data_IF_642550064924
#
_entry.id   IF_642550064924
#
_cell.length_a   1.000
_cell.length_b   1.000
_cell.length_c   1.000
_cell.angle_alpha   90.00
_cell.angle_beta   90.00
_cell.angle_gamma   90.00
#
_symmetry.space_group_name_H-M   'P 1'
#
loop_
_entity.id
_entity.type
_entity.pdbx_description
1 polymer ?
#
# COMPACT_ATOMS: atom_id res chain seq x y z
N UNK A 1 -3.99 -14.68 25.43
CA UNK A 1 -4.23 -12.91 25.29
C UNK A 1 -3.86 -12.76 23.96
N UNK A 2 -4.79 -12.93 23.10
CA UNK A 2 -4.71 -12.39 21.98
C UNK A 2 -5.20 -10.61 21.59
N UNK A 3 -3.90 -10.11 20.84
CA UNK A 3 -3.89 -8.56 20.61
C UNK A 3 -5.08 -8.77 19.10
N UNK A 4 -5.98 -8.00 19.41
CA UNK A 4 -6.52 -7.87 18.33
C UNK A 4 -6.52 -6.77 17.16
N UNK A 5 -6.11 -7.65 16.21
CA UNK A 5 -5.64 -7.09 15.24
C UNK A 5 -6.33 -6.21 13.94
N UNK A 6 -7.28 -5.46 14.64
CA UNK A 6 -8.38 -5.19 14.09
C UNK A 6 -8.84 -3.15 14.23
N UNK A 7 -8.04 -3.22 15.09
CA UNK A 7 -8.01 -1.66 16.06
C UNK A 7 -7.52 -0.55 14.78
N UNK A 8 -6.87 -0.80 13.52
CA UNK A 8 -6.07 0.27 13.17
C UNK A 8 -6.61 1.09 12.20
N UNK A 9 -7.39 0.71 11.09
CA UNK A 9 -8.38 1.02 10.44
C UNK A 9 -10.02 1.24 10.39
N UNK A 10 -10.35 1.03 11.54
CA UNK A 10 -12.06 1.27 11.49
C UNK A 10 -11.77 2.70 11.91
N UNK A 11 -13.17 3.74 11.22
CA UNK A 11 -13.69 5.37 11.28
C UNK A 11 -14.33 5.16 12.39
N UNK A 12 -14.11 5.62 13.33
CA UNK A 12 -14.80 6.66 14.79
C UNK A 12 -15.54 7.30 14.58
N UNK A 13 -16.76 7.39 15.04
CA UNK A 13 -17.64 8.04 15.50
C UNK A 13 -18.39 8.63 16.99
N UNK A 14 -17.70 9.40 17.36
CA UNK A 14 -17.85 9.84 18.95
C UNK A 14 -19.32 10.59 18.87
N UNK A 15 -20.14 10.25 20.08
CA UNK A 15 -21.15 11.24 20.39
C UNK A 15 -21.18 11.95 22.14
N UNK A 16 -20.90 13.23 21.34
CA UNK A 16 -20.35 14.12 22.33
C UNK A 16 -21.29 13.78 23.57
N UNK A 17 -21.56 13.61 25.09
CA UNK A 17 -22.10 13.21 25.90
C UNK A 17 -22.01 14.25 27.07
N UNK A 18 -21.04 15.02 26.58
CA UNK A 18 -21.25 16.02 27.39
C UNK A 18 -21.73 17.55 27.16
N UNK A 19 -22.21 17.46 26.17
CA UNK A 19 -22.64 18.78 25.08
C UNK A 19 -24.12 18.25 24.59
N UNK A 20 -23.76 16.78 23.95
CA UNK A 20 -24.80 16.87 23.89
C UNK A 20 -25.76 15.24 23.86
N UNK A 21 -26.32 14.29 23.63
CA UNK A 21 -27.30 13.36 23.58
C UNK A 21 -26.48 12.24 23.43
N UNK A 22 -25.98 10.95 24.56
CA UNK A 22 -24.92 10.04 24.09
C UNK A 22 -25.94 9.10 23.25
N UNK A 23 -24.98 8.30 22.27
CA UNK A 23 -25.12 7.06 21.46
C UNK A 23 -26.32 6.33 22.12
N UNK A 24 -26.22 5.87 23.55
CA UNK A 24 -27.26 5.02 24.20
C UNK A 24 -29.16 5.35 24.00
N UNK A 25 -29.25 6.76 23.00
CA UNK A 25 -30.31 7.56 22.82
C UNK A 25 -31.05 6.64 21.40
N UNK A 26 -30.25 6.63 21.21
CA UNK A 26 -30.26 6.21 19.19
C UNK A 26 -29.81 4.62 19.25
N UNK A 27 -30.13 3.94 19.50
CA UNK A 27 -29.79 1.98 19.49
C UNK A 27 -29.75 2.42 17.91
N UNK A 28 -30.96 2.39 17.05
CA UNK A 28 -31.25 2.21 15.63
C UNK A 28 -29.71 2.55 14.84
N UNK A 29 -29.67 3.88 15.30
CA UNK A 29 -28.31 4.83 14.11
C UNK A 29 -27.01 4.05 14.92
N UNK A 30 -26.80 3.70 15.98
CA UNK A 30 -25.67 2.82 16.71
C UNK A 30 -25.67 1.42 15.46
N UNK A 31 -26.97 0.88 15.70
CA UNK A 31 -26.21 -0.25 15.24
C UNK A 31 -26.14 -0.05 13.67
N UNK A 32 -26.74 0.42 13.28
CA UNK A 32 -26.30 0.82 11.93
C UNK A 32 -25.26 1.22 11.36
N UNK A 33 -24.38 1.90 12.03
CA UNK A 33 -22.77 2.61 12.12
C UNK A 33 -22.21 1.44 12.21
N UNK A 34 -22.31 0.35 13.22
CA UNK A 34 -21.36 -0.46 13.75
C UNK A 34 -21.46 -1.86 12.52
N UNK A 35 -22.81 -1.72 11.66
CA UNK A 35 -22.99 -2.72 10.77
C UNK A 35 -21.96 -2.12 9.69
N UNK A 36 -22.11 -0.60 9.52
CA UNK A 36 -21.13 -0.43 8.14
C UNK A 36 -19.36 -0.08 8.52
N UNK A 37 -18.83 -1.08 10.25
CA UNK A 37 -17.86 -1.50 10.59
C UNK A 37 -17.16 0.33 11.04
N UNK A 38 -18.27 1.42 11.64
CA UNK A 38 -17.92 2.20 12.13
C UNK A 38 -17.41 1.90 13.39
N UNK A 39 -16.73 2.54 14.47
CA UNK A 39 -16.25 1.98 15.87
C UNK A 39 -17.20 3.33 16.40
N UNK A 40 -18.24 3.13 17.37
CA UNK A 40 -19.53 4.15 17.78
C UNK A 40 -18.91 4.13 19.29
N UNK A 41 -18.47 5.48 19.81
CA UNK A 41 -18.31 5.71 21.47
C UNK A 41 -18.63 6.77 21.59
N UNK A 42 -19.27 7.11 23.21
CA UNK A 42 -19.74 8.30 23.74
C UNK A 42 -18.26 9.06 24.39
N UNK A 43 -18.08 10.29 24.23
CA UNK A 43 -16.77 10.74 24.23
C UNK A 43 -17.33 11.93 25.50
N UNK A 44 -16.33 12.56 26.09
CA UNK A 44 -16.05 13.83 26.96
C UNK A 44 -16.11 14.92 26.25
N UNK A 45 -16.29 15.50 25.04
CA UNK A 45 -15.41 16.18 24.01
C UNK A 45 -14.76 15.77 23.08
N UNK A 46 -13.95 16.97 22.36
CA UNK A 46 -12.94 16.98 21.15
C UNK A 46 -11.95 16.13 21.23
N UNK A 47 -11.73 14.76 20.51
CA UNK A 47 -10.25 14.12 20.56
C UNK A 47 -9.60 13.90 19.27
N UNK A 48 -8.14 13.75 19.29
CA UNK A 48 -8.19 13.67 17.95
C UNK A 48 -8.06 11.75 17.86
N UNK A 49 -8.56 11.25 18.58
CA UNK A 49 -8.77 9.53 18.24
C UNK A 49 -9.80 9.53 17.72
N UNK A 50 -11.21 10.35 17.36
CA UNK A 50 -12.21 10.25 16.48
C UNK A 50 -12.28 11.03 15.71
N UNK A 51 -12.53 10.52 14.76
CA UNK A 51 -12.49 10.91 13.14
C UNK A 51 -13.91 11.92 13.03
N UNK A 52 -15.25 11.63 13.41
CA UNK A 52 -15.87 12.54 13.52
C UNK A 52 -16.70 12.58 14.27
N UNK A 53 -17.24 13.56 15.47
CA UNK A 53 -18.12 14.06 16.37
C UNK A 53 -19.39 14.24 16.08
N UNK A 54 -20.13 13.98 16.67
CA UNK A 54 -21.41 14.04 16.37
C UNK A 54 -21.95 14.84 17.66
N UNK A 55 -23.15 15.90 18.10
CA UNK A 55 -23.45 16.39 18.88
C UNK A 55 -24.96 17.07 18.25
N UNK A 56 -25.93 16.00 19.35
CA UNK A 56 -26.95 15.86 19.33
C UNK A 56 -28.05 16.64 20.61
N UNK A 57 -28.90 17.83 20.05
CA UNK A 57 -29.52 18.25 20.78
C UNK A 57 -29.47 18.61 22.07
N UNK A 58 -28.64 19.65 22.21
CA UNK A 58 -27.48 20.05 23.18
C UNK A 58 -28.36 20.46 24.40
N UNK A 59 -27.68 19.71 25.34
CA UNK A 59 -27.73 19.45 27.26
C UNK A 59 -27.24 20.27 27.41
N UNK A 60 -25.94 21.04 27.62
CA UNK A 60 -25.00 21.87 27.94
C UNK A 60 -24.41 22.60 27.09
N UNK A 61 -23.94 23.95 27.49
CA UNK A 61 -22.99 24.99 26.50
C UNK A 61 -22.27 24.45 26.48
N UNK A 62 -21.04 25.38 25.61
CA UNK A 62 -19.77 25.28 25.05
C UNK A 62 -18.89 26.11 26.03
N UNK A 63 -17.86 25.86 26.78
CA UNK A 63 -17.19 27.24 27.39
C UNK A 63 -16.17 27.54 26.04
N UNK A 64 -15.36 28.69 26.32
CA UNK A 64 -14.90 29.69 25.35
C UNK A 64 -13.57 29.04 25.00
N UNK A 65 -12.77 28.11 25.77
CA UNK A 65 -11.86 26.57 25.49
C UNK A 65 -12.40 26.04 24.55
N UNK A 66 -13.77 25.20 24.84
CA UNK A 66 -14.03 24.12 24.40
C UNK A 66 -14.80 24.42 22.60
N UNK A 67 -14.90 25.90 22.58
CA UNK A 67 -14.88 26.32 21.08
C UNK A 67 -13.64 26.24 20.36
N UNK A 68 -12.75 27.35 21.23
CA UNK A 68 -11.39 27.06 20.60
C UNK A 68 -11.00 25.31 20.22
N UNK A 69 -11.41 24.65 21.16
CA UNK A 69 -10.87 22.93 20.64
C UNK A 69 -11.70 22.63 19.59
N UNK A 70 -12.87 23.08 19.70
CA UNK A 70 -14.04 22.62 18.30
C UNK A 70 -13.26 22.82 16.74
N UNK A 71 -12.93 23.80 17.09
CA UNK A 71 -12.52 24.85 15.72
C UNK A 71 -11.16 23.92 15.47
N UNK A 72 -10.13 23.89 16.32
CA UNK A 72 -9.06 23.34 15.97
C UNK A 72 -9.42 21.65 15.47
N UNK A 73 -10.01 21.25 16.48
CA UNK A 73 -10.69 19.68 15.57
C UNK A 73 -10.89 19.56 14.29
N UNK A 74 -12.23 20.61 13.72
CA UNK A 74 -12.35 20.40 12.50
C UNK A 74 -11.06 20.76 11.43
N UNK A 75 -10.62 21.90 11.82
CA UNK A 75 -9.56 21.86 11.33
C UNK A 75 -8.28 21.26 10.71
N UNK A 76 -8.06 20.59 11.43
CA UNK A 76 -7.43 19.49 12.02
C UNK A 76 -7.24 18.45 10.91
N UNK A 77 -8.75 18.08 9.89
CA UNK A 77 -9.16 17.37 9.10
C UNK A 77 -10.08 16.27 10.23
N UNK A 78 -10.45 16.69 11.25
CA UNK A 78 -11.92 16.26 11.38
C UNK A 78 -13.15 16.33 10.80
N UNK A 79 -14.24 15.14 10.98
CA UNK A 79 -16.05 15.65 10.91
C UNK A 79 -16.43 15.79 11.92
N UNK A 80 -17.71 17.19 11.84
CA UNK A 80 -18.26 17.45 13.01
C UNK A 80 -20.00 17.47 12.39
N UNK A 81 -20.48 16.74 12.96
CA UNK A 81 -22.46 16.64 12.88
C UNK A 81 -22.89 17.30 14.27
N UNK A 82 -23.60 18.29 13.59
CA UNK A 82 -24.26 18.96 14.76
C UNK A 82 -25.91 18.78 14.14
N UNK A 83 -26.88 18.47 15.09
CA UNK A 83 -27.93 18.11 15.07
C UNK A 83 -28.87 19.21 16.22
N UNK A 84 -29.69 19.74 15.72
CA UNK A 84 -30.94 20.33 16.69
C UNK A 84 -30.04 21.21 18.27
N UNK A 85 -28.81 22.14 17.77
CA UNK A 85 -27.67 22.35 18.41
C UNK A 85 -27.65 23.69 18.53
N UNK A 86 -27.50 24.86 19.90
CA UNK A 86 -26.74 26.17 19.46
C UNK A 86 -25.54 26.18 19.33
N UNK A 87 -24.66 24.94 18.88
CA UNK A 87 -23.74 24.91 18.74
C UNK A 87 -23.27 25.64 17.37
N UNK A 88 -24.38 25.00 16.61
CA UNK A 88 -24.24 25.83 15.03
C UNK A 88 -23.65 26.91 14.84
N UNK A 89 -24.45 27.49 15.79
CA UNK A 89 -24.11 29.50 15.86
C UNK A 89 -22.55 29.77 16.16
N UNK A 90 -21.73 28.79 16.47
CA UNK A 90 -20.02 29.03 16.80
C UNK A 90 -19.89 28.58 14.64
N UNK A 91 -20.47 28.68 13.73
CA UNK A 91 -20.43 28.27 12.16
C UNK A 91 -21.32 29.46 11.82
N UNK A 92 -22.15 30.50 12.02
CA UNK A 92 -22.56 31.45 11.74
C UNK A 92 -23.75 30.89 11.08
N UNK A 93 -24.27 29.56 11.76
CA UNK A 93 -25.99 29.04 11.27
C UNK A 93 -26.62 29.23 12.47
N UNK A 94 -27.63 29.05 11.81
CA UNK A 94 -29.18 29.30 13.49
C UNK A 94 -30.40 28.62 12.51
N UNK A 95 -30.91 27.77 13.67
CA UNK A 95 -32.06 27.02 13.61
C UNK A 95 -33.68 28.16 13.57
N UNK A 96 -33.93 27.92 12.40
CA UNK A 96 -35.75 29.18 12.93
C UNK A 96 -36.39 28.50 13.73
N UNK A 97 -36.99 29.11 14.63
CA UNK A 97 -37.81 29.01 15.55
C UNK A 97 -39.21 28.45 15.34
N UNK A 98 -39.51 28.55 14.14
CA UNK A 98 -40.46 27.98 13.53
C UNK A 98 -40.28 26.47 12.91
N UNK A 99 -41.47 25.84 13.32
CA UNK A 99 -41.65 24.71 13.05
C UNK A 99 -42.10 24.45 11.61
N UNK A 100 -41.77 23.16 10.94
CA UNK A 100 -42.19 23.00 9.34
C UNK A 100 -42.68 21.46 9.35
N UNK A 101 -43.85 21.65 8.67
CA UNK A 101 -44.75 20.53 8.67
C UNK A 101 -45.59 20.04 7.38
N UNK A 102 -45.68 18.98 7.39
CA UNK A 102 -46.36 18.36 6.13
C UNK A 102 -47.32 18.89 5.62
N UNK A 103 -47.43 19.35 4.77
CA UNK A 103 -49.06 19.86 4.24
C UNK A 103 -50.11 18.69 4.60
N UNK A 104 -49.79 17.30 4.10
CA UNK A 104 -50.71 16.34 4.06
C UNK A 104 -51.61 15.68 5.44
N UNK A 105 -50.94 16.26 6.19
CA UNK A 105 -52.11 16.43 7.66
C UNK A 105 -52.84 17.63 8.19
N UNK A 106 -54.57 17.42 8.33
CA UNK A 106 -55.02 18.57 9.18
C UNK A 106 -54.94 18.25 10.32
N UNK A 107 -54.46 19.36 11.27
CA UNK A 107 -54.13 19.39 12.33
C UNK A 107 -52.80 18.89 13.35
N UNK A 108 -52.13 18.80 13.34
CA UNK A 108 -50.36 18.68 13.43
C UNK A 108 -49.44 18.60 12.73
N UNK A 109 -48.27 19.01 13.31
CA UNK A 109 -46.79 19.11 12.39
C UNK A 109 -46.43 17.79 12.66
N UNK A 110 -47.06 16.95 11.47
CA UNK A 110 -46.04 15.44 10.98
C UNK A 110 -44.63 15.83 10.72
N UNK A 111 -43.72 14.80 10.34
CA UNK A 111 -42.51 14.63 9.92
C UNK A 111 -42.72 14.95 8.00
N UNK A 112 -41.93 15.94 7.40
CA UNK A 112 -41.82 15.84 5.84
C UNK A 112 -40.85 15.12 5.13
N UNK A 113 -41.29 15.70 4.24
CA UNK A 113 -39.83 14.88 2.96
C UNK A 113 -38.72 15.95 2.57
N UNK A 114 -37.42 16.33 2.48
CA UNK A 114 -36.53 16.50 2.24
C UNK A 114 -35.93 15.95 1.35
N UNK A 115 -35.10 16.81 -0.09
CA UNK A 115 -34.33 16.63 -0.77
C UNK A 115 -33.23 16.63 -0.15
N UNK A 116 -32.60 15.11 -1.61
CA UNK A 116 -31.25 15.19 -0.59
C UNK A 116 -30.48 15.68 -1.92
N UNK A 117 -29.39 16.57 -1.72
CA UNK A 117 -28.54 17.03 -2.57
C UNK A 117 -27.61 15.87 -3.94
N UNK A 118 -27.71 15.71 -4.54
CA UNK A 118 -27.45 14.37 -5.82
C UNK A 118 -26.61 14.96 -6.63
N UNK A 119 -25.74 16.45 -5.91
CA UNK A 119 -24.52 16.20 -6.42
C UNK A 119 -23.54 15.67 -5.70
N UNK A 120 -23.76 15.84 -4.61
CA UNK A 120 -22.76 15.00 -3.37
C UNK A 120 -23.29 13.83 -2.70
N UNK A 121 -23.79 13.45 -3.06
CA UNK A 121 -24.83 12.02 -2.41
C UNK A 121 -25.23 11.17 -3.26
N UNK A 122 -25.15 10.08 -3.93
CA UNK A 122 -25.05 9.45 -5.07
C UNK A 122 -26.59 8.75 -5.32
N UNK A 123 -26.47 8.27 -3.69
CA UNK A 123 -27.51 6.76 -4.12
C UNK A 123 -29.02 7.87 -3.35
N UNK A 124 -28.93 8.11 -2.43
CA UNK A 124 -30.21 9.07 -1.38
C UNK A 124 -30.78 10.18 -2.41
N UNK A 125 -32.03 10.00 -2.28
CA UNK A 125 -32.73 10.95 -2.97
C UNK A 125 -34.04 11.88 -2.28
N UNK A 126 -34.61 11.18 -1.42
CA UNK A 126 -35.06 11.84 -0.80
C UNK A 126 -35.27 11.03 1.08
N UNK A 127 -35.50 11.78 2.19
CA UNK A 127 -35.36 11.44 3.51
C UNK A 127 -36.41 12.30 4.12
N UNK A 128 -37.02 11.41 5.25
CA UNK A 128 -38.16 12.08 6.00
C UNK A 128 -37.72 12.33 7.12
N UNK A 129 -37.73 14.06 7.45
CA UNK A 129 -37.33 14.57 8.69
C UNK A 129 -38.12 15.67 9.29
N UNK A 130 -37.68 15.74 10.22
CA UNK A 130 -38.75 16.77 11.56
C UNK A 130 -38.27 17.85 12.32
N UNK A 131 -38.49 18.83 11.89
CA UNK A 131 -38.00 20.12 12.82
C UNK A 131 -38.10 21.57 12.37
N UNK A 132 -37.23 22.15 12.15
CA UNK A 132 -37.43 23.62 11.27
C UNK A 132 -36.26 23.98 10.21
N UNK A 133 -36.15 24.87 9.62
CA UNK A 133 -35.66 25.41 8.51
C UNK A 133 -34.16 26.22 9.05
N UNK A 134 -33.18 26.28 8.47
CA UNK A 134 -31.62 27.17 8.61
C UNK A 134 -31.87 28.39 8.20
N UNK A 135 -31.10 29.42 9.12
CA UNK A 135 -30.86 30.95 8.63
C UNK A 135 -29.89 31.60 8.72
N UNK A 136 -29.59 32.86 8.23
CA UNK A 136 -28.41 33.58 8.01
C UNK A 136 -27.25 32.65 7.27
N UNK A 137 -27.28 31.59 6.46
CA UNK A 137 -26.44 30.78 5.89
C UNK A 137 -25.38 31.60 5.45
N UNK A 138 -23.78 31.52 5.88
CA UNK A 138 -22.63 31.63 4.82
C UNK A 138 -22.52 31.51 3.16
N UNK A 139 -22.34 32.11 2.57
CA UNK A 139 -22.11 32.27 1.15
C UNK A 139 -21.40 30.90 0.61
N UNK A 140 -20.85 30.47 1.37
CA UNK A 140 -20.04 29.03 1.03
C UNK A 140 -20.42 27.96 1.19
N UNK A 141 -21.56 28.13 2.16
CA UNK A 141 -22.11 26.56 2.43
C UNK A 141 -22.69 25.78 1.20
N UNK A 142 -22.65 23.92 1.51
CA UNK A 142 -22.92 23.09 0.59
C UNK A 142 -24.62 23.52 1.16
N UNK A 143 -25.86 23.28 0.59
CA UNK A 143 -27.03 22.74 1.22
C UNK A 143 -27.63 21.31 0.38
N UNK A 144 -27.16 20.65 1.91
CA UNK A 144 -27.39 18.97 1.74
C UNK A 144 -28.68 18.45 1.76
N UNK A 145 -29.66 19.36 2.36
CA UNK A 145 -31.02 19.04 2.66
C UNK A 145 -31.76 20.22 2.51
N UNK A 146 -32.74 20.17 1.76
CA UNK A 146 -33.58 21.44 1.54
C UNK A 146 -35.34 20.30 1.38
N UNK A 147 -36.35 21.12 2.31
CA UNK A 147 -37.62 20.74 2.11
C UNK A 147 -38.47 20.78 1.18
N UNK A 148 -38.84 19.37 0.67
CA UNK A 148 -40.15 19.27 -0.46
C UNK A 148 -41.30 20.54 0.29
N UNK A 149 -42.27 20.39 -0.49
CA UNK A 149 -43.58 21.04 0.12
C UNK A 149 -44.12 20.93 1.48
N UNK A 150 -43.57 21.93 2.08
CA UNK A 150 -44.04 21.82 3.70
C UNK A 150 -45.22 23.08 4.29
N UNK A 151 -45.42 23.53 4.96
CA UNK A 151 -46.08 24.65 5.88
C UNK A 151 -45.22 24.92 6.74
N UNK A 152 -45.25 26.68 7.14
CA UNK A 152 -44.32 27.08 8.26
C UNK A 152 -45.41 26.98 9.44
N UNK A 153 -45.31 26.81 10.67
CA UNK A 153 -46.05 26.81 12.04
C UNK A 153 -45.40 27.71 12.81
N UNK A 154 -45.69 29.04 11.91
CA UNK A 154 -45.87 30.64 12.72
C UNK A 154 -46.56 30.48 14.12
N UNK A 155 -47.28 30.12 14.82
CA UNK A 155 -48.22 30.49 15.47
C UNK A 155 -47.51 29.39 16.81
N UNK A 156 -46.85 28.31 16.53
CA UNK A 156 -46.16 27.38 17.20
C UNK A 156 -47.76 26.37 17.98
N UNK A 157 -49.04 26.11 17.36
CA UNK A 157 -50.41 25.67 17.69
C UNK A 157 -50.34 24.33 16.95
N UNK A 158 -49.11 24.24 15.88
CA UNK A 158 -49.55 22.76 14.96
C UNK A 158 -50.72 22.55 14.10
N UNK A 159 -51.41 23.98 14.23
CA UNK A 159 -52.91 23.48 13.36
C UNK A 159 -52.43 24.51 12.17
N UNK A 160 -52.65 23.59 10.68
CA UNK A 160 -53.21 24.40 9.39
C UNK A 160 -54.25 25.07 9.18
N UNK A 161 -54.17 26.62 9.09
CA UNK A 161 -55.15 27.35 8.38
C UNK A 161 -55.04 27.57 6.75
N UNK A 162 -55.98 27.93 6.44
CA UNK A 162 -56.26 28.11 5.05
C UNK A 162 -55.59 29.05 4.63
N UNK A 163 -54.63 29.89 5.70
CA UNK A 163 -53.82 31.09 5.52
C UNK A 163 -52.45 30.65 5.39
N UNK A 164 -52.18 29.89 6.06
CA UNK A 164 -50.58 29.50 5.50
C UNK A 164 -50.48 28.88 4.59
N UNK A 165 -49.11 30.04 4.44
CA UNK A 165 -48.91 29.69 2.73
C UNK A 165 -47.28 28.34 3.32
N UNK A 166 -47.59 27.61 1.84
CA UNK A 166 -47.08 26.86 1.78
C UNK A 166 -45.31 27.10 0.97
N UNK A 167 -44.17 26.22 1.63
CA UNK A 167 -42.84 27.19 1.05
C UNK A 167 -42.02 25.58 0.22
N UNK A 168 -41.33 25.99 -0.49
CA UNK A 168 -40.46 24.40 -1.10
C UNK A 168 -39.26 25.08 -1.06
N UNK A 169 -37.71 24.12 -0.74
CA UNK A 169 -36.53 24.74 -0.84
C UNK A 169 -35.35 24.57 0.09
N UNK A 170 -36.44 25.25 1.47
CA UNK A 170 -36.07 26.06 2.27
C UNK A 170 -35.26 25.10 2.72
N UNK A 171 -33.88 25.72 2.83
CA UNK A 171 -32.47 24.74 3.83
C UNK A 171 -32.89 24.23 4.74
N UNK A 172 -32.94 23.34 5.07
CA UNK A 172 -32.81 22.32 6.61
C UNK A 172 -31.42 21.38 7.37
N UNK A 173 -30.71 21.10 6.18
CA UNK A 173 -29.27 20.69 6.19
C UNK A 173 -28.27 21.49 5.75
N UNK A 174 -26.82 22.26 6.25
CA UNK A 174 -26.11 22.54 5.37
C UNK A 174 -24.64 21.77 5.98
N UNK A 175 -23.90 21.76 4.99
CA UNK A 175 -22.48 21.49 5.06
C UNK A 175 -21.38 22.19 4.65
N UNK A 176 -20.54 22.37 4.99
CA UNK A 176 -18.95 23.35 4.81
C UNK A 176 -17.57 22.33 4.90
N UNK A 177 -16.36 22.87 4.09
CA UNK A 177 -15.05 22.41 4.32
C UNK A 177 -14.98 23.64 5.50
N UNK A 178 -14.16 23.10 5.89
CA UNK A 178 -13.89 24.14 7.52
C UNK A 178 -12.11 23.47 7.65
N UNK A 179 -11.32 24.52 6.95
CA UNK A 179 -9.39 23.58 7.02
C UNK A 179 -9.77 22.47 6.13
N UNK A 180 -8.88 21.29 6.74
CA UNK A 180 -8.95 20.47 6.41
C UNK A 180 -10.33 19.24 6.62
N UNK A 181 -11.36 19.72 7.83
CA UNK A 181 -12.29 18.88 8.00
C UNK A 181 -13.88 19.19 7.31
N UNK A 182 -14.63 18.80 7.58
CA UNK A 182 -16.16 19.30 7.38
C UNK A 182 -17.25 19.10 8.54
N UNK A 183 -17.93 19.82 8.34
CA UNK A 183 -19.11 20.51 9.13
C UNK A 183 -20.41 20.04 8.40
N UNK A 184 -21.68 19.37 9.02
CA UNK A 184 -22.90 19.02 9.13
C UNK A 184 -23.54 19.69 9.95
N UNK A 185 -24.93 20.77 9.46
CA UNK A 185 -25.79 21.22 10.31
C UNK A 185 -26.90 21.20 10.21
N UNK A 186 -27.90 20.25 10.90
CA UNK A 186 -28.79 20.12 10.91
C UNK A 186 -29.61 20.83 11.92
N UNK A 187 -30.86 21.63 11.59
CA UNK A 187 -32.30 22.08 11.95
C UNK A 187 -33.00 20.99 12.05
N UNK A 188 -33.05 19.60 11.48
CA UNK A 188 -33.95 18.81 11.58
C UNK A 188 -33.31 17.68 12.10
N UNK A 189 -34.19 16.65 13.04
CA UNK A 189 -33.84 15.38 13.16
C UNK A 189 -34.12 14.13 11.87
N UNK A 190 -33.78 13.30 11.55
CA UNK A 190 -33.36 12.37 10.43
C UNK A 190 -33.15 11.28 11.11
N UNK A 191 -32.67 10.39 12.26
CA UNK A 191 -32.09 9.36 12.54
C UNK A 191 -32.65 8.84 14.05
N UNK A 192 -33.76 9.39 14.78
CA UNK A 192 -34.79 8.89 15.63
C UNK A 192 -34.52 7.40 15.17
N UNK A 193 -34.80 6.66 15.47
CA UNK A 193 -35.51 5.24 15.48
C UNK A 193 -36.95 4.89 14.58
N UNK A 194 -37.73 5.72 14.21
CA UNK A 194 -38.77 6.10 13.92
C UNK A 194 -38.67 6.82 12.69
N UNK A 195 -37.55 7.51 12.30
CA UNK A 195 -37.34 8.26 11.27
C UNK A 195 -36.08 7.37 10.41
N UNK A 196 -35.06 6.78 11.37
CA UNK A 196 -34.14 6.05 10.32
C UNK A 196 -34.73 5.07 9.69
N UNK A 197 -35.78 4.19 9.63
CA UNK A 197 -36.38 3.08 9.22
C UNK A 197 -37.15 3.81 8.17
N UNK A 198 -37.36 4.97 7.49
CA UNK A 198 -38.09 5.42 6.82
C UNK A 198 -37.78 6.13 5.92
N UNK A 199 -38.11 5.63 4.23
CA UNK A 199 -37.06 6.16 3.23
C UNK A 199 -35.98 6.17 3.00
N UNK A 200 -35.09 7.11 2.61
CA UNK A 200 -33.62 6.71 2.34
C UNK A 200 -32.59 6.90 3.38
N UNK A 201 -33.55 7.29 4.31
CA UNK A 201 -32.56 7.98 6.06
C UNK A 201 -31.42 7.09 6.43
N UNK A 202 -31.63 5.63 6.62
CA UNK A 202 -30.53 4.85 6.62
C UNK A 202 -29.79 5.03 5.81
N UNK A 203 -29.97 5.60 4.12
CA UNK A 203 -28.76 5.25 3.49
C UNK A 203 -28.01 6.77 3.57
N UNK A 204 -29.25 7.58 3.51
CA UNK A 204 -28.52 9.58 3.85
C UNK A 204 -27.43 9.03 4.88
N UNK A 205 -27.71 8.82 6.25
CA UNK A 205 -26.85 8.76 7.22
C UNK A 205 -25.52 8.14 7.01
N UNK A 206 -25.29 7.09 6.00
CA UNK A 206 -24.12 6.52 5.90
C UNK A 206 -23.33 7.26 4.87
N UNK A 207 -23.79 7.57 3.83
CA UNK A 207 -23.56 8.79 2.79
C UNK A 207 -22.96 10.14 3.61
N UNK A 208 -23.66 10.42 4.78
CA UNK A 208 -23.49 11.58 5.01
C UNK A 208 -22.18 11.39 6.31
N UNK A 209 -22.13 10.41 6.78
CA UNK A 209 -21.30 9.86 8.06
C UNK A 209 -19.67 9.54 6.82
N UNK A 210 -20.02 8.86 5.86
CA UNK A 210 -18.79 8.75 4.99
C UNK A 210 -17.92 10.07 4.34
N UNK A 211 -18.89 11.29 4.09
CA UNK A 211 -18.92 12.35 3.89
C UNK A 211 -17.66 12.97 4.77
N UNK A 212 -18.45 12.84 5.88
CA UNK A 212 -17.67 13.74 7.50
C UNK A 212 -16.31 12.99 7.46
N UNK A 213 -16.45 11.80 7.42
CA UNK A 213 -15.44 11.04 8.00
C UNK A 213 -14.06 10.92 6.52
N UNK A 214 -14.14 11.24 5.39
CA UNK A 214 -13.24 11.32 4.08
C UNK A 214 -12.02 11.88 4.58
N UNK A 215 -11.97 13.25 5.17
CA UNK A 215 -10.35 13.81 5.29
C UNK A 215 -9.81 13.46 6.76
N UNK A 216 -10.60 12.41 7.58
CA UNK A 216 -9.34 11.83 8.97
C UNK A 216 -9.12 10.58 7.47
N UNK A 217 -9.85 10.17 6.73
CA UNK A 217 -9.28 8.77 6.06
C UNK A 217 -8.17 8.87 5.06
N UNK A 218 -8.43 10.20 4.49
CA UNK A 218 -7.21 10.84 3.88
C UNK A 218 -5.90 11.41 3.96
N UNK A 219 -5.43 11.21 5.35
CA UNK A 219 -4.98 11.84 6.50
C UNK A 219 -4.32 10.36 6.67
N UNK A 220 -5.14 9.59 7.54
CA UNK A 220 -4.77 7.93 7.80
C UNK A 220 -4.12 7.47 6.71
N UNK A 221 -4.52 7.64 5.67
CA UNK A 221 -3.93 6.42 4.25
C UNK A 221 -2.38 7.80 3.85
N UNK A 222 -2.81 9.21 3.55
CA UNK A 222 -1.49 9.57 3.67
C UNK A 222 0.02 9.32 4.42
N UNK A 223 -0.67 9.59 6.03
CA UNK A 223 0.74 8.80 6.70
C UNK A 223 1.27 6.82 6.51
N UNK A 224 0.02 6.45 6.24
CA UNK A 224 0.41 4.96 5.37
C UNK A 224 1.23 5.41 4.42
N UNK A 225 1.02 5.36 3.45
CA UNK A 225 2.24 5.78 2.00
C UNK A 225 2.79 6.62 2.66
N UNK A 226 3.02 7.09 3.29
CA UNK A 226 4.17 8.06 3.60
C UNK A 226 5.31 7.46 3.91
N UNK A 227 4.54 6.13 5.22
CA UNK A 227 5.59 5.35 5.77
C UNK A 227 6.02 4.50 5.16
N UNK A 228 4.91 3.88 3.90
CA UNK A 228 5.49 3.31 2.88
C UNK A 228 6.73 3.53 2.08
N UNK A 229 6.71 4.45 1.59
CA UNK A 229 7.78 5.38 0.87
C UNK A 229 9.32 5.08 1.53
N UNK A 230 9.25 5.96 2.60
CA UNK A 230 10.11 5.47 3.40
C UNK A 230 10.81 4.28 3.67
N UNK A 231 9.74 3.36 3.54
CA UNK A 231 10.11 1.67 3.06
C UNK A 231 11.07 0.93 2.70
N UNK A 232 10.56 1.78 1.09
CA UNK A 232 11.23 1.59 -0.24
C UNK A 232 12.19 2.73 -0.54
N UNK A 233 12.24 3.96 0.37
CA UNK A 233 13.78 4.26 0.04
C UNK A 233 14.90 3.55 1.04
N UNK A 234 14.44 2.66 2.14
CA UNK A 234 15.36 1.88 2.60
C UNK A 234 15.97 0.63 2.20
N UNK A 235 15.14 0.26 0.76
CA UNK A 235 15.64 -0.90 0.08
C UNK A 235 17.21 -0.40 -0.66
N UNK A 236 17.43 1.29 -0.67
CA UNK A 236 18.37 2.19 -1.47
C UNK A 236 19.96 1.23 -0.67
N UNK A 237 20.13 0.62 0.22
CA UNK A 237 20.80 0.38 1.49
C UNK A 237 21.14 -1.28 0.30
N UNK A 238 19.96 -1.94 0.43
CA UNK A 238 20.10 -3.15 -0.22
C UNK A 238 20.13 -3.76 -1.61
N UNK A 239 20.31 -2.65 -2.45
CA UNK A 239 20.93 -2.46 -4.11
C UNK A 239 22.42 -2.10 -3.69
N UNK A 240 22.84 -1.30 -3.12
CA UNK A 240 24.19 -0.30 -2.99
C UNK A 240 24.88 -1.96 -2.92
N UNK A 241 24.48 -2.70 -1.64
CA UNK A 241 25.21 -3.50 -0.94
C UNK A 241 25.30 -5.15 -2.80
N UNK A 242 24.58 -4.52 -3.52
CA UNK A 242 24.67 -5.88 -4.30
C UNK A 242 25.58 -5.19 -5.94
N UNK A 243 25.62 -3.55 -5.73
CA UNK A 243 26.40 -3.38 -6.69
C UNK A 243 25.36 -2.81 -7.96
N UNK A 244 23.94 -2.53 -7.53
CA UNK A 244 23.42 -2.11 -8.22
C UNK A 244 23.12 -0.72 -8.19
N UNK A 245 22.83 0.33 -9.17
CA UNK A 245 22.10 1.20 -9.51
C UNK A 245 21.28 2.54 -8.54
N UNK A 246 21.26 3.15 -7.15
CA UNK A 246 20.41 3.45 -6.69
C UNK A 246 19.94 4.56 -6.78
N UNK A 247 20.80 5.36 -7.77
CA UNK A 247 20.26 6.55 -8.19
C UNK A 247 18.64 6.45 -8.88
N UNK A 248 18.46 5.40 -9.38
CA UNK A 248 17.56 5.44 -10.49
C UNK A 248 15.89 5.33 -9.11
N UNK A 249 16.03 4.30 -7.73
CA UNK A 249 15.52 4.53 -6.68
C UNK A 249 15.40 5.59 -6.44
N UNK A 250 16.07 6.73 -6.23
CA UNK A 250 15.49 7.78 -5.77
C UNK A 250 14.93 8.88 -6.34
N UNK A 251 15.31 8.72 -7.56
CA UNK A 251 14.68 9.50 -8.84
C UNK A 251 12.63 8.98 -8.60
N UNK A 252 12.94 7.76 -8.83
CA UNK A 252 11.29 6.89 -8.78
C UNK A 252 10.68 7.77 -7.26
N UNK A 253 11.25 7.05 -6.29
CA UNK A 253 10.88 8.12 -4.80
C UNK A 253 10.68 9.49 -5.04
N UNK A 254 11.52 10.43 -5.18
CA UNK A 254 10.96 11.58 -5.73
C UNK A 254 9.73 11.79 -6.38
N UNK A 255 9.32 11.26 -7.23
CA UNK A 255 8.35 11.14 -8.22
C UNK A 255 7.34 11.07 -7.29
N UNK A 256 7.02 9.81 -6.32
CA UNK A 256 6.12 9.31 -5.53
C UNK A 256 5.89 10.49 -4.39
N UNK A 257 7.03 11.16 -3.85
CA UNK A 257 6.85 11.88 -2.89
C UNK A 257 6.06 13.35 -3.28
N UNK A 258 6.35 13.50 -4.56
CA UNK A 258 5.55 14.47 -5.14
C UNK A 258 4.30 14.75 -5.64
N UNK A 259 3.81 13.36 -5.38
CA UNK A 259 2.16 12.68 -5.71
C UNK A 259 1.63 12.98 -4.23
N UNK A 260 2.02 12.65 -3.87
CA UNK A 260 2.06 12.64 -1.81
C UNK A 260 1.82 14.01 -1.42
N UNK A 261 2.59 14.77 -1.81
CA UNK A 261 2.96 16.41 -1.39
C UNK A 261 1.32 17.12 -2.25
N UNK A 262 1.37 16.54 -3.20
CA UNK A 262 0.12 17.10 -4.38
C UNK A 262 -1.34 16.42 -3.11
N UNK A 263 -1.19 15.10 -2.94
CA UNK A 263 -2.56 14.61 -2.68
C UNK A 263 -2.59 15.71 -0.59
N UNK A 264 -1.29 15.94 -0.43
CA UNK A 264 -1.52 17.05 0.97
C UNK A 264 -2.42 18.44 0.56
N UNK A 265 -1.77 19.02 -0.29
CA UNK A 265 -2.82 19.97 -1.34
C UNK A 265 -4.17 19.99 -1.52
N UNK A 266 -4.69 18.80 -1.97
CA UNK A 266 -5.74 18.13 -2.40
C UNK A 266 -6.62 18.20 -0.82
N UNK A 267 -6.35 17.57 0.08
CA UNK A 267 -6.79 17.31 1.50
C UNK A 267 -6.79 19.29 1.96
N UNK A 268 -5.71 19.65 2.01
CA UNK A 268 -6.04 21.19 2.02
C UNK A 268 -6.76 21.82 1.62
N UNK A 269 -7.26 22.15 0.58
CA UNK A 269 -8.92 22.59 -0.58
C UNK A 269 -9.88 21.54 -0.31
N UNK A 270 -9.80 20.60 0.73
CA UNK A 270 -11.52 19.54 1.02
C UNK A 270 -11.51 18.70 -0.04
N UNK A 271 -10.42 18.66 -0.53
CA UNK A 271 -10.89 17.59 -1.48
C UNK A 271 -10.52 16.17 -1.18
N UNK A 272 -11.03 15.76 -0.28
CA UNK A 272 -10.63 14.65 0.60
C UNK A 272 -10.57 13.28 -0.57
N UNK A 273 -11.41 13.08 -1.30
CA UNK A 273 -11.90 11.60 -2.29
C UNK A 273 -10.72 11.63 -3.29
N UNK A 274 -10.49 12.98 -3.77
CA UNK A 274 -9.48 12.66 -4.78
C UNK A 274 -8.12 12.60 -4.33
N UNK A 275 -8.03 12.82 -2.77
CA UNK A 275 -6.75 12.84 -2.45
C UNK A 275 -6.32 11.63 -2.22
N UNK A 276 -7.66 10.79 -1.55
CA UNK A 276 -7.41 8.97 -1.74
C UNK A 276 -6.88 8.72 -2.32
N UNK A 277 -7.96 8.97 -3.80
CA UNK A 277 -7.42 8.23 -5.13
C UNK A 277 -6.33 8.24 -5.56
N UNK A 278 -5.76 9.42 -5.06
CA UNK A 278 -4.53 9.59 -5.96
C UNK A 278 -3.12 8.97 -4.76
N UNK A 279 -3.72 8.88 -3.97
CA UNK A 279 -2.67 8.26 -2.19
C UNK A 279 -3.20 6.68 -2.53
N UNK A 280 -3.94 6.19 -3.11
CA UNK A 280 -4.56 4.57 -3.49
C UNK A 280 -3.68 4.12 -4.66
N UNK A 281 -3.33 5.20 -5.60
CA UNK A 281 -2.42 4.96 -7.20
C UNK A 281 -0.82 5.19 -6.62
N UNK A 282 -0.82 5.73 -5.45
CA UNK A 282 0.85 6.20 -5.25
C UNK A 282 1.18 4.72 -4.57
N UNK A 283 0.33 4.47 -3.75
CA UNK A 283 -0.10 2.55 -2.82
C UNK A 283 0.66 1.86 -3.68
N UNK A 284 0.33 1.53 -4.96
CA UNK A 284 -0.02 0.44 -5.73
C UNK A 284 1.38 0.94 -6.55
N UNK A 285 1.69 1.93 -6.79
CA UNK A 285 2.79 2.43 -7.36
C UNK A 285 4.25 1.52 -6.45
N UNK A 286 4.24 2.32 -5.55
CA UNK A 286 5.22 2.13 -4.72
C UNK A 286 5.42 0.68 -4.30
N UNK A 287 4.64 0.01 -4.38
CA UNK A 287 4.26 -1.78 -3.97
C UNK A 287 4.90 -2.78 -5.11
N UNK A 288 4.69 -2.03 -6.36
CA UNK A 288 4.71 -2.75 -8.01
C UNK A 288 6.24 -2.64 -7.93
N UNK A 289 6.98 -0.95 -7.35
CA UNK A 289 8.43 -1.07 -7.88
C UNK A 289 9.31 -1.41 -6.63
N UNK A 290 8.57 -1.34 -5.44
CA UNK A 290 9.13 -2.35 -4.20
C UNK A 290 9.26 -3.88 -4.87
N UNK A 291 8.61 -4.99 -5.20
CA UNK A 291 8.58 -6.13 -5.57
C UNK A 291 9.83 -5.75 -6.65
N UNK A 292 9.81 -5.08 -7.68
CA UNK A 292 10.62 -4.89 -8.92
C UNK A 292 12.17 -4.89 -7.92
N UNK A 293 12.30 -3.82 -7.13
CA UNK A 293 13.64 -4.11 -6.34
C UNK A 293 14.29 -5.29 -6.02
N UNK A 294 13.42 -6.38 -5.62
CA UNK A 294 13.36 -7.14 -4.98
C UNK A 294 14.12 -8.13 -5.87
N UNK A 295 13.77 -8.13 -6.68
CA UNK A 295 13.95 -9.03 -8.07
C UNK A 295 15.49 -8.22 -8.15
N UNK A 296 15.69 -7.38 -8.57
CA UNK A 296 16.76 -6.56 -9.16
C UNK A 296 18.00 -6.67 -8.05
N UNK A 297 17.88 -7.23 -6.97
CA UNK A 297 18.77 -7.31 -5.93
C UNK A 297 19.10 -8.75 -5.88
N UNK A 298 18.31 -9.74 -6.56
CA UNK A 298 18.45 -11.43 -6.79
C UNK A 298 19.40 -11.23 -8.09
N UNK A 299 18.82 -10.76 -9.12
CA UNK A 299 19.54 -10.63 -10.36
C UNK A 299 20.94 -9.92 -9.96
N UNK A 300 21.26 -8.71 -9.05
CA UNK A 300 22.61 -8.53 -9.46
C UNK A 300 23.04 -9.65 -8.39
N UNK A 301 23.16 -10.28 -7.23
CA UNK A 301 23.57 -10.84 -6.81
C UNK A 301 24.20 -12.16 -7.55
N UNK A 302 22.94 -12.64 -8.24
CA UNK A 302 23.21 -14.11 -9.04
C UNK A 302 24.08 -13.79 -10.02
N UNK A 303 24.57 -12.44 -10.34
CA UNK A 303 25.79 -11.90 -11.19
C UNK A 303 26.89 -11.69 -11.04
N UNK A 304 26.81 -11.70 -9.52
CA UNK A 304 28.18 -11.47 -8.89
C UNK A 304 28.51 -12.73 -8.42
N UNK A 305 27.79 -13.43 -8.03
CA UNK A 305 28.09 -14.48 -7.65
C UNK A 305 28.54 -15.70 -9.22
N UNK A 306 28.07 -15.31 -10.00
CA UNK A 306 28.60 -16.38 -11.37
C UNK A 306 29.77 -15.92 -11.96
N UNK A 307 29.87 -14.48 -11.32
CA UNK A 307 31.16 -14.05 -11.92
C UNK A 307 32.38 -14.35 -10.99
N UNK A 308 32.04 -14.51 -9.64
CA UNK A 308 33.37 -14.57 -8.89
C UNK A 308 33.53 -15.93 -8.95
N UNK A 309 32.60 -16.71 -9.09
CA UNK A 309 32.62 -17.92 -9.49
C UNK A 309 33.67 -18.63 -11.13
N UNK A 310 33.09 -18.04 -12.22
CA UNK A 310 34.13 -18.06 -13.49
C UNK A 310 35.89 -17.60 -12.62
N UNK A 311 35.84 -16.31 -12.08
CA UNK A 311 37.22 -15.82 -11.93
C UNK A 311 38.16 -16.37 -10.88
N UNK A 312 37.33 -17.28 -9.72
CA UNK A 312 38.34 -18.37 -9.26
C UNK A 312 38.34 -19.98 -10.00
N UNK A 313 37.36 -19.83 -10.79
CA UNK A 313 37.60 -21.44 -12.08
C UNK A 313 38.92 -21.03 -12.95
N UNK A 314 38.98 -20.03 -13.38
CA UNK A 314 40.01 -19.50 -14.38
C UNK A 314 41.46 -19.04 -13.33
N UNK A 315 41.41 -18.90 -12.23
CA UNK A 315 42.62 -18.53 -11.70
C UNK A 315 43.24 -19.95 -11.13
N UNK A 316 42.09 -20.89 -10.69
CA UNK A 316 42.47 -22.71 -10.02
C UNK A 316 42.89 -22.99 -11.22
N UNK A 317 42.05 -22.97 -11.97
CA UNK A 317 42.22 -24.16 -13.03
C UNK A 317 42.37 -23.50 -15.24
N UNK A 318 43.22 -23.04 -15.06
CA UNK A 318 43.83 -21.95 -16.32
C UNK A 318 43.49 -23.08 -17.64
N UNK A 319 43.75 -24.07 -17.44
CA UNK A 319 43.49 -25.26 -18.35
C UNK A 319 41.88 -25.23 -19.21
N UNK A 320 40.91 -24.79 -17.93
CA UNK A 320 39.78 -24.72 -18.54
C UNK A 320 39.19 -23.25 -19.43
N UNK A 321 38.62 -23.37 -20.59
CA UNK A 321 38.26 -22.32 -21.30
C UNK A 321 36.99 -21.86 -20.77
N UNK A 322 36.80 -20.62 -20.85
CA UNK A 322 35.37 -20.05 -20.33
C UNK A 322 35.32 -18.58 -20.69
N UNK A 323 35.41 -18.42 -22.33
CA UNK A 323 35.49 -16.94 -22.79
C UNK A 323 34.07 -16.75 -22.95
N UNK A 324 33.54 -18.22 -23.54
CA UNK A 324 31.75 -18.48 -23.75
C UNK A 324 30.80 -18.05 -22.62
N UNK A 325 31.26 -18.32 -21.49
CA UNK A 325 30.38 -17.83 -20.71
C UNK A 325 31.13 -15.96 -19.91
N UNK A 326 31.98 -16.11 -19.92
CA UNK A 326 32.51 -14.50 -20.03
C UNK A 326 31.77 -13.61 -20.72
N UNK A 327 31.82 -13.85 -22.23
CA UNK A 327 30.68 -13.44 -23.23
C UNK A 327 29.67 -13.01 -23.07
N UNK A 328 28.81 -14.18 -22.40
CA UNK A 328 27.32 -14.35 -22.11
C UNK A 328 27.10 -13.42 -20.97
N UNK A 329 27.98 -13.61 -20.52
CA UNK A 329 27.83 -12.20 -19.08
C UNK A 329 27.78 -10.85 -18.74
N UNK A 330 28.95 -11.14 -20.07
CA UNK A 330 28.84 -9.50 -20.45
C UNK A 330 27.02 -9.04 -21.12
N UNK A 331 26.83 -9.75 -21.98
CA UNK A 331 25.69 -9.50 -22.90
C UNK A 331 24.58 -9.11 -21.92
N UNK A 332 24.73 -10.18 -20.60
CA UNK A 332 23.56 -9.68 -19.32
C UNK A 332 23.98 -8.65 -19.06
N UNK A 333 25.11 -8.15 -18.41
CA UNK A 333 25.78 -6.64 -18.13
C UNK A 333 25.20 -5.80 -18.70
N UNK A 334 24.88 -5.86 -20.20
CA UNK A 334 24.44 -5.02 -21.37
C UNK A 334 23.13 -4.92 -21.26
N UNK A 335 22.53 -6.09 -21.09
CA UNK A 335 20.45 -6.09 -20.69
C UNK A 335 20.16 -5.59 -19.72
N UNK A 336 20.85 -5.50 -18.66
CA UNK A 336 20.77 -5.30 -17.14
C UNK A 336 20.82 -3.57 -17.32
N UNK A 337 21.92 -2.69 -18.20
CA UNK A 337 21.52 -1.55 -18.31
C UNK A 337 20.74 -0.85 -19.09
N UNK A 338 20.18 -1.62 -20.02
CA UNK A 338 18.81 -1.72 -20.56
C UNK A 338 17.05 -1.85 -19.57
N UNK A 339 17.15 -2.36 -18.76
CA UNK A 339 16.55 -2.55 -17.22
C UNK A 339 16.56 -1.53 -16.47
N UNK A 340 17.84 -1.38 -16.35
CA UNK A 340 17.79 0.13 -15.71
C UNK A 340 17.07 1.38 -16.40
N UNK A 341 17.01 1.44 -17.89
CA UNK A 341 17.04 2.79 -18.41
C UNK A 341 15.13 2.55 -18.16
N UNK A 342 14.87 0.99 -18.56
CA UNK A 342 13.36 1.19 -19.27
C UNK A 342 12.75 1.51 -17.27
N UNK A 343 13.14 1.12 -16.53
CA UNK A 343 12.91 1.55 -15.01
C UNK A 343 12.79 2.83 -14.66
N UNK A 344 13.81 3.48 -14.91
CA UNK A 344 13.86 5.15 -15.31
C UNK A 344 12.72 5.32 -15.93
N UNK A 345 12.39 5.28 -16.84
CA UNK A 345 11.50 5.89 -17.42
C UNK A 345 10.17 5.78 -17.03
N UNK A 346 10.07 4.55 -16.27
CA UNK A 346 8.40 4.01 -15.97
C UNK A 346 8.07 2.69 -16.43
N UNK A 347 9.07 2.63 -17.34
CA UNK A 347 8.14 1.26 -18.11
C UNK A 347 8.52 0.34 -16.77
N UNK A 348 7.70 -0.04 -15.92
CA UNK A 348 7.89 -1.41 -14.48
C UNK A 348 7.54 -2.16 -15.33
N UNK A 349 6.48 -2.49 -16.29
CA UNK A 349 5.77 -3.72 -16.97
C UNK A 349 7.16 -4.58 -17.79
N UNK A 350 7.84 -3.31 -18.97
CA UNK A 350 8.68 -4.12 -19.66
C UNK A 350 10.38 -4.03 -18.53
N UNK A 351 10.41 -3.68 -17.70
CA UNK A 351 11.60 -3.75 -16.97
C UNK A 351 11.09 -5.30 -16.11
N UNK A 352 10.10 -5.40 -15.65
CA UNK A 352 9.67 -6.65 -15.36
C UNK A 352 9.79 -7.95 -16.07
N UNK A 353 9.26 -7.90 -17.04
CA UNK A 353 9.67 -8.82 -18.41
C UNK A 353 11.39 -9.14 -18.96
N UNK A 354 11.99 -8.04 -18.92
CA UNK A 354 13.51 -8.12 -18.67
C UNK A 354 14.13 -8.84 -17.63
N UNK A 355 13.60 -8.27 -16.48
CA UNK A 355 14.00 -9.13 -15.47
C UNK A 355 13.77 -10.59 -15.74
N UNK A 356 12.59 -10.97 -15.36
CA UNK A 356 12.28 -12.49 -15.90
C UNK A 356 13.23 -12.92 -16.55
N UNK A 357 13.11 -12.54 -18.06
CA UNK A 357 14.24 -13.15 -18.62
C UNK A 357 15.48 -13.39 -18.20
N UNK A 358 15.93 -12.25 -18.04
CA UNK A 358 17.62 -12.26 -17.02
C UNK A 358 17.70 -13.33 -16.01
N UNK A 359 16.90 -13.45 -15.43
CA UNK A 359 16.63 -14.46 -14.10
C UNK A 359 17.20 -15.93 -14.34
N UNK A 360 16.09 -16.05 -15.31
CA UNK A 360 16.36 -17.56 -16.14
C UNK A 360 17.47 -17.69 -17.00
N UNK A 361 18.23 -16.68 -17.69
CA UNK A 361 19.22 -17.01 -18.58
C UNK A 361 20.36 -17.07 -17.76
N UNK A 362 20.02 -15.96 -16.45
CA UNK A 362 21.57 -16.42 -15.56
C UNK A 362 21.62 -18.09 -14.13
N UNK A 363 20.28 -18.20 -14.13
CA UNK A 363 20.12 -19.56 -13.35
C UNK A 363 20.79 -20.74 -14.69
N UNK A 364 20.58 -20.45 -15.77
CA UNK A 364 20.68 -21.60 -17.06
C UNK A 364 22.07 -21.40 -17.02
N UNK A 365 22.98 -20.35 -17.21
CA UNK A 365 24.38 -20.14 -17.59
C UNK A 365 25.11 -20.25 -16.39
N UNK A 366 24.30 -20.04 -14.98
CA UNK A 366 25.10 -20.77 -13.89
C UNK A 366 25.15 -22.27 -13.69
N UNK A 367 24.27 -23.00 -14.17
CA UNK A 367 23.89 -24.40 -14.22
C UNK A 367 24.92 -25.05 -15.01
N UNK A 368 24.69 -24.23 -16.49
CA UNK A 368 25.77 -24.96 -17.99
C UNK A 368 27.09 -24.82 -17.19
N UNK A 369 27.66 -23.37 -16.76
CA UNK A 369 28.97 -23.40 -16.59
C UNK A 369 29.43 -24.04 -15.40
N UNK A 370 28.99 -24.43 -14.44
CA UNK A 370 29.17 -25.28 -13.75
C UNK A 370 29.20 -27.23 -13.91
N UNK A 371 27.97 -27.51 -14.44
CA UNK A 371 28.53 -28.67 -15.19
C UNK A 371 29.14 -28.96 -16.34
N UNK A 372 29.85 -27.59 -17.42
CA UNK A 372 30.83 -27.43 -17.77
C UNK A 372 32.02 -28.07 -17.46
N UNK A 373 32.40 -27.11 -16.24
CA UNK A 373 33.76 -27.51 -15.53
C UNK A 373 33.99 -28.37 -14.82
N UNK A 374 32.89 -29.13 -14.14
CA UNK A 374 32.90 -30.83 -13.24
C UNK A 374 33.15 -31.16 -14.64
N UNK A 375 32.16 -31.72 -16.05
CA UNK A 375 32.91 -32.15 -17.09
C UNK A 375 34.69 -32.12 -17.31
N UNK A 376 34.64 -31.28 -17.64
CA UNK A 376 36.50 -30.92 -17.83
C UNK A 376 36.83 -31.19 -16.95
N UNK A 377 36.82 -31.24 -15.62
CA UNK A 377 37.38 -31.83 -14.38
C UNK A 377 37.83 -32.84 -14.89
N UNK A 378 36.57 -33.77 -14.87
CA UNK A 378 36.68 -35.45 -14.97
C UNK A 378 37.48 -35.69 -16.19
N UNK A 379 37.19 -35.15 -17.37
CA UNK A 379 38.00 -35.28 -18.81
C UNK A 379 39.77 -35.12 -18.32
N UNK A 380 40.28 -34.41 -17.48
CA UNK A 380 41.22 -33.72 -17.13
C UNK A 380 41.97 -34.80 -16.41
N UNK A 381 41.24 -35.25 -14.92
CA UNK A 381 41.11 -36.68 -14.26
C UNK A 381 41.74 -37.68 -15.29
N UNK A 382 41.20 -37.80 -16.39
CA UNK A 382 41.01 -38.98 -17.30
C UNK A 382 42.15 -39.41 -17.98
N UNK A 383 42.72 -37.88 -18.73
CA UNK A 383 43.84 -38.21 -19.59
C UNK A 383 44.93 -38.28 -18.58
N UNK A 384 45.09 -37.46 -17.33
CA UNK A 384 46.40 -37.48 -16.24
C UNK A 384 46.47 -39.51 -15.91
N UNK A 385 45.03 -40.07 -15.54
CA UNK A 385 45.24 -40.95 -14.84
C UNK A 385 45.69 -42.21 -16.62
N UNK A 386 45.19 -41.75 -17.78
CA UNK A 386 45.91 -42.13 -19.04
C UNK A 386 47.13 -42.13 -19.33
N UNK A 387 47.54 -41.33 -19.39
CA UNK A 387 48.39 -40.74 -19.39
C UNK A 387 50.35 -41.19 -18.27
N UNK A 388 49.36 -41.34 -17.07
CA UNK A 388 49.91 -42.36 -16.01
C UNK A 388 50.36 -44.10 -16.47
N UNK A 389 49.14 -44.23 -16.51
CA UNK A 389 48.98 -45.54 -17.18
C UNK A 389 49.85 -45.92 -18.36
N UNK A 390 49.97 -45.16 -19.35
CA UNK A 390 50.90 -45.48 -20.39
C UNK A 390 52.82 -45.12 -20.17
N UNK A 391 52.85 -44.06 -19.08
CA UNK A 391 54.03 -44.05 -18.28
C UNK A 391 54.53 -45.41 -17.98
N UNK A 392 53.48 -46.27 -16.90
CA UNK A 392 53.52 -47.12 -16.19
C UNK A 392 53.72 -48.39 -16.85
N UNK A 393 53.09 -48.30 -18.15
CA UNK A 393 53.48 -49.51 -19.29
C UNK A 393 54.62 -49.30 -20.06
N UNK A 394 54.93 -48.22 -20.30
CA UNK A 394 56.18 -47.94 -20.63
C UNK A 394 56.96 -48.24 -20.29
N UNK A 395 57.41 -48.08 -18.63
CA UNK A 395 58.13 -48.64 -17.60
C UNK A 395 58.45 -49.63 -17.75
N UNK A 396 56.96 -50.71 -17.23
CA UNK A 396 57.30 -51.73 -17.50
C UNK A 396 57.71 -52.47 -18.92
N UNK A 397 58.05 -52.29 -19.92
CA UNK A 397 58.31 -53.05 -21.18
C UNK A 397 59.62 -52.27 -21.29
N UNK A 398 60.11 -51.19 -20.62
CA UNK A 398 61.43 -51.02 -20.64
C UNK A 398 62.33 -52.30 -19.36
N UNK A 399 61.82 -52.25 -18.45
CA UNK A 399 62.64 -53.17 -17.56
C UNK A 399 62.33 -54.67 -18.10
N UNK A 400 61.10 -54.82 -18.72
CA UNK A 400 61.31 -56.15 -19.66
C UNK A 400 62.10 -56.60 -20.60
N UNK A 401 62.27 -55.49 -21.59
CA UNK A 401 63.98 -55.51 -22.49
C UNK A 401 65.14 -55.95 -21.35
N UNK A 402 65.22 -54.91 -20.36
CA UNK A 402 66.30 -54.51 -19.90
C UNK A 402 66.45 -56.51 -18.84
N UNK A 403 65.41 -57.17 -18.54
CA UNK A 403 65.46 -58.68 -17.91
C UNK A 403 65.83 -59.46 -19.44
N UNK A 404 65.45 -59.07 -20.37
CA UNK A 404 65.94 -60.08 -21.81
C UNK A 404 66.72 -59.67 -22.20
N UNK A 405 67.48 -59.22 -22.02
CA UNK A 405 69.14 -58.59 -22.45
C UNK A 405 69.81 -59.20 -21.42
N UNK A 406 69.68 -59.16 -19.82
CA UNK A 406 70.13 -60.17 -19.14
C UNK A 406 70.08 -61.40 -19.01
N UNK A 407 68.95 -61.95 -19.38
CA UNK A 407 68.89 -63.12 -19.36
C UNK A 407 69.48 -64.00 -21.20
N UNK A 408 69.36 -63.30 -22.06
CA UNK A 408 70.58 -63.44 -23.25
C UNK A 408 71.85 -62.86 -22.69
N UNK A 409 72.50 -62.38 -22.57
CA UNK A 409 74.25 -62.12 -21.94
C UNK A 409 74.24 -63.40 -20.87
N UNK A 410 73.25 -63.78 -19.79
CA UNK A 410 74.01 -65.20 -19.29
C UNK A 410 73.70 -66.73 -19.90
N UNK A 411 72.59 -66.26 -20.99
CA UNK A 411 72.63 -67.59 -21.73
C UNK A 411 74.19 -67.62 -22.39
N UNK A 412 74.56 -66.61 -23.05
CA UNK A 412 75.96 -66.84 -23.43
C UNK A 412 76.88 -67.10 -23.17
N UNK A 413 77.14 -66.62 -21.54
CA UNK A 413 77.90 -66.73 -20.73
C UNK A 413 78.03 -68.32 -20.40
N UNK A 414 76.81 -69.41 -20.42
CA UNK A 414 76.77 -70.44 -19.98
C UNK A 414 77.38 -71.47 -21.71
N UNK A 415 77.61 -71.20 -22.54
CA UNK A 415 78.21 -71.79 -23.93
C UNK A 415 79.71 -71.61 -24.03
N UNK A 416 80.60 -70.90 -23.28
CA UNK A 416 81.61 -70.81 -23.29
C UNK A 416 82.55 -71.41 -21.79
N UNK A 417 82.51 -72.46 -21.73
CA UNK A 417 83.48 -73.28 -21.90
C UNK A 417 84.34 -73.86 -21.88
N UNK A 418 85.63 -73.51 -21.57
CA UNK A 418 86.84 -73.22 -21.70
C UNK A 418 86.86 -74.89 -21.78
N UNK A 419 88.07 -75.24 -22.92
CA UNK A 419 89.01 -76.06 -23.11
C UNK A 419 90.41 -75.79 -22.58
N UNK A 420 90.88 -76.34 -21.32
CA UNK A 420 91.77 -76.50 -20.63
C UNK A 420 93.23 -77.56 -21.25
N UNK A 421 93.59 -77.38 -22.43
CA UNK A 421 94.62 -78.28 -22.87
C UNK A 421 96.15 -77.57 -22.12
N UNK A 422 96.86 -78.79 -21.18
CA UNK A 422 97.91 -78.30 -20.36
C UNK A 422 99.14 -79.72 -21.16
N UNK A 423 100.11 -78.82 -22.13
CA UNK A 423 100.79 -79.02 -22.52
C UNK A 423 102.20 -79.41 -21.38
N UNK A 424 102.87 -80.70 -21.11
CA UNK A 424 104.61 -80.92 -20.62
C UNK A 424 105.42 -80.17 -21.25
N UNK A 425 106.41 -79.04 -20.27
CA UNK A 425 107.62 -78.85 -20.88
C UNK A 425 108.62 -80.08 -20.75
N UNK A 426 109.83 -80.74 -22.21
CA UNK A 426 110.69 -81.35 -21.95
C UNK A 426 111.80 -81.13 -21.17
N UNK A 427 112.30 -82.20 -20.31
CA UNK A 427 113.84 -83.01 -20.64
C UNK A 427 113.44 -83.99 -19.24
#
# INVERSE_FOLDING_TARGET
>A
MVEDVSSQGAVTVGFDKKHGLPSAKFPALRQLLEGEGYAVRDVEGFTPEVDVIVIVNQTSPLTEGELSDLDSYVRSGHGLLIVRSIVSAAFNVWSSEESLCTPRVIGGCDPFEAAVNSTRFRYSRSVLVKGAYLRNLPANVLNLLSSKRVWIDKDRNWRRTEADVEAEGLPVMVGQVYGRGRIAISSVEFFNDALLAQLDNGLFVRELISWLSSPSVAMKRYEEVRSRLNSFLGMRGDLERVGGNSSVLVNVAEGFKREIDDAMSRMDRGLSEEAISLLESVDKGIASYSSFVSRLVVIESKMRELSEFLNETRASEPNITLDAFFSRLSDLESQKRLLYERWATGDISGANQSASRMLDELENLRSEASSYVTAERERMRQRQEEQQRMITVGLLAVVAVIVLVVAILLYRRRKEKVEIVIRPPGS
#
